data_IF_522300961518
#
_entry.id   IF_522300961518
#
_cell.length_a   1.000
_cell.length_b   1.000
_cell.length_c   1.000
_cell.angle_alpha   90.00
_cell.angle_beta   90.00
_cell.angle_gamma   90.00
#
_symmetry.space_group_name_H-M   'P 1'
#
loop_
_entity.id
_entity.type
_entity.pdbx_description
1 polymer ?
#
# COMPACT_ATOMS: atom_id res chain seq x y z
N UNK A 1 -3.18 4.33 -22.22
CA UNK A 1 -3.74 2.42 -22.03
C UNK A 1 -5.09 2.57 -21.68
N UNK A 2 -5.53 0.89 -22.07
CA UNK A 2 -6.82 0.32 -21.91
C UNK A 2 -6.87 0.35 -20.44
N UNK A 3 -7.98 0.50 -19.77
CA UNK A 3 -8.74 0.54 -18.14
C UNK A 3 -8.39 -0.96 -18.52
N UNK A 4 -8.03 -1.74 -17.46
CA UNK A 4 -8.19 -3.04 -16.84
C UNK A 4 -9.41 -2.96 -15.93
N UNK A 5 -10.61 -3.72 -16.12
CA UNK A 5 -11.60 -4.61 -15.19
C UNK A 5 -11.51 -5.43 -14.68
N UNK A 6 -12.03 -5.61 -13.34
CA UNK A 6 -12.06 -6.83 -12.90
C UNK A 6 -13.05 -7.30 -13.12
N UNK A 7 -13.16 -9.31 -12.22
CA UNK A 7 -14.69 -9.42 -13.04
C UNK A 7 -15.96 -8.95 -12.92
N UNK A 8 -16.04 -8.40 -11.57
CA UNK A 8 -16.97 -7.55 -10.24
C UNK A 8 -17.25 -6.10 -10.96
N UNK A 9 -16.34 -5.98 -12.20
CA UNK A 9 -16.96 -4.45 -12.61
C UNK A 9 -17.19 -4.61 -14.28
N UNK A 10 -16.95 -5.83 -14.47
CA UNK A 10 -17.98 -6.27 -16.06
C UNK A 10 -19.16 -5.11 -16.40
N UNK A 11 -20.50 -4.38 -15.97
CA UNK A 11 -20.99 -3.60 -16.27
C UNK A 11 -20.40 -2.73 -16.22
N UNK A 12 -20.06 -1.83 -15.39
CA UNK A 12 -18.58 -1.23 -15.92
C UNK A 12 -18.44 -0.51 -17.02
N UNK A 13 -17.40 -1.97 -17.41
CA UNK A 13 -16.51 -2.02 -18.53
C UNK A 13 -17.24 -1.98 -19.31
N UNK A 14 -18.70 -2.90 -19.45
CA UNK A 14 -19.41 -2.46 -20.89
C UNK A 14 -20.05 -1.36 -20.72
N UNK A 15 -20.08 -0.34 -19.92
CA UNK A 15 -20.95 0.96 -19.79
C UNK A 15 -19.61 1.56 -20.65
N UNK A 16 -18.53 1.88 -20.52
CA UNK A 16 -16.85 2.47 -20.94
C UNK A 16 -16.88 2.86 -21.81
N UNK A 17 -16.64 0.92 -22.85
CA UNK A 17 -16.75 0.96 -24.19
C UNK A 17 -17.75 1.18 -24.92
N UNK A 18 -18.94 1.49 -24.25
CA UNK A 18 -19.84 1.85 -24.92
C UNK A 18 -19.64 3.50 -25.33
N UNK A 19 -19.18 3.88 -24.05
CA UNK A 19 -18.91 5.88 -24.42
C UNK A 19 -17.75 5.71 -24.92
N UNK A 20 -16.69 5.05 -25.57
CA UNK A 20 -15.74 5.01 -26.16
C UNK A 20 -16.09 4.86 -27.53
N UNK A 21 -17.22 4.06 -27.68
CA UNK A 21 -17.50 4.13 -28.96
C UNK A 21 -18.52 5.02 -29.34
N UNK A 22 -19.22 5.88 -28.42
CA UNK A 22 -19.70 6.70 -29.03
C UNK A 22 -19.08 8.08 -29.91
N UNK A 23 -17.91 8.23 -29.10
CA UNK A 23 -17.13 9.28 -28.88
C UNK A 23 -15.97 9.14 -30.33
N UNK A 24 -15.83 8.01 -30.71
CA UNK A 24 -15.36 7.49 -31.95
C UNK A 24 -16.35 8.13 -33.00
N UNK A 25 -17.60 7.44 -33.33
CA UNK A 25 -18.26 8.04 -34.10
C UNK A 25 -19.19 9.36 -33.68
N UNK A 26 -18.80 10.06 -32.82
CA UNK A 26 -18.95 11.49 -32.60
C UNK A 26 -17.51 12.03 -33.62
N UNK A 27 -16.95 11.78 -33.52
CA UNK A 27 -15.16 11.91 -34.09
C UNK A 27 -15.80 12.20 -35.38
N UNK A 28 -16.23 10.72 -36.08
CA UNK A 28 -15.77 10.65 -37.69
C UNK A 28 -17.51 11.36 -38.17
N UNK A 29 -18.47 11.55 -37.48
CA UNK A 29 -19.43 12.22 -38.25
C UNK A 29 -19.96 13.50 -37.74
N UNK A 30 -20.75 14.41 -38.53
CA UNK A 30 -21.25 15.83 -38.15
C UNK A 30 -22.51 15.23 -37.18
N UNK A 31 -22.92 14.29 -36.72
CA UNK A 31 -23.88 14.10 -35.97
C UNK A 31 -23.08 14.45 -34.40
N UNK A 32 -24.14 15.20 -33.57
CA UNK A 32 -23.88 16.11 -31.99
C UNK A 32 -24.40 15.10 -31.13
N UNK A 33 -23.45 13.89 -30.42
CA UNK A 33 -23.78 12.99 -29.45
C UNK A 33 -23.67 13.41 -28.45
N UNK A 34 -23.30 14.59 -27.84
CA UNK A 34 -22.14 14.87 -26.57
C UNK A 34 -23.42 14.57 -25.27
N UNK A 35 -24.81 14.84 -25.54
CA UNK A 35 -25.87 14.60 -24.36
C UNK A 35 -25.99 13.24 -24.02
N UNK A 36 -25.97 11.80 -25.07
CA UNK A 36 -25.81 11.35 -24.79
C UNK A 36 -24.64 10.38 -24.21
N UNK A 37 -23.27 11.31 -24.41
CA UNK A 37 -22.03 10.49 -23.99
C UNK A 37 -22.27 11.10 -22.63
N UNK A 38 -22.50 12.01 -22.30
CA UNK A 38 -22.67 12.81 -20.79
C UNK A 38 -23.81 12.18 -19.63
N UNK A 39 -25.05 11.43 -20.28
CA UNK A 39 -25.51 11.02 -19.50
C UNK A 39 -24.95 9.24 -19.61
N UNK A 40 -24.36 8.54 -20.45
CA UNK A 40 -23.68 7.32 -20.50
C UNK A 40 -22.72 7.64 -19.12
N UNK A 41 -21.98 8.98 -19.38
CA UNK A 41 -21.02 9.55 -18.50
C UNK A 41 -21.23 9.34 -16.46
N UNK A 42 -22.20 9.89 -16.78
CA UNK A 42 -23.23 10.37 -15.45
C UNK A 42 -23.37 9.04 -14.76
N UNK A 43 -23.73 7.91 -15.80
CA UNK A 43 -24.44 6.54 -15.51
C UNK A 43 -23.29 5.77 -14.66
N UNK A 44 -22.03 5.84 -15.64
CA UNK A 44 -20.90 5.12 -15.28
C UNK A 44 -20.38 5.33 -13.76
N UNK A 45 -20.58 6.77 -13.77
CA UNK A 45 -20.09 7.59 -11.85
C UNK A 45 -20.84 6.64 -11.01
N UNK A 46 -21.89 6.45 -11.43
CA UNK A 46 -22.90 6.24 -10.55
C UNK A 46 -23.31 4.92 -10.26
N UNK A 47 -23.08 4.05 -11.28
CA UNK A 47 -22.65 3.06 -11.04
C UNK A 47 -21.28 2.36 -10.02
N UNK A 48 -19.66 3.20 -10.80
CA UNK A 48 -19.05 2.68 -10.20
C UNK A 48 -18.81 3.23 -9.15
N UNK A 49 -19.62 3.92 -7.96
CA UNK A 49 -20.04 4.33 -6.75
C UNK A 49 -20.76 3.33 -6.19
N UNK A 50 -21.67 2.66 -6.64
CA UNK A 50 -22.93 1.80 -6.04
C UNK A 50 -22.13 0.38 -6.11
N UNK A 51 -21.26 0.20 -6.83
CA UNK A 51 -20.38 -1.16 -6.96
C UNK A 51 -19.11 -1.10 -5.96
N UNK A 52 -18.59 0.17 -5.84
CA UNK A 52 -17.20 0.38 -4.61
C UNK A 52 -17.71 0.67 -3.51
N UNK A 53 -19.24 0.84 -3.63
CA UNK A 53 -19.35 0.50 -1.85
C UNK A 53 -19.82 -0.09 -1.29
N UNK A 54 -20.49 -1.31 -1.91
CA UNK A 54 -20.63 -2.75 -1.71
C UNK A 54 -19.12 -3.67 -1.65
N UNK A 55 -18.49 -3.68 -2.07
CA UNK A 55 -17.13 -4.70 -2.10
C UNK A 55 -17.24 -5.30 -0.92
N UNK A 56 -16.99 -7.01 -1.58
CA UNK A 56 -16.48 -7.42 -0.01
C UNK A 56 -14.98 -7.65 0.10
N UNK A 57 -14.80 -8.05 1.31
CA UNK A 57 -13.29 -8.32 1.50
C UNK A 57 -12.58 -9.09 0.34
N UNK A 58 -12.76 -9.78 -0.13
CA UNK A 58 -11.85 -10.34 -1.23
C UNK A 58 -11.97 -9.32 -2.52
N UNK A 59 -13.36 -9.20 -3.04
CA UNK A 59 -13.00 -7.72 -4.08
C UNK A 59 -11.87 -7.00 -3.88
N UNK A 60 -12.06 -6.20 -2.24
CA UNK A 60 -10.89 -5.71 -1.95
C UNK A 60 -9.72 -5.65 -1.81
N UNK A 61 -9.36 -6.87 -1.87
CA UNK A 61 -8.17 -7.81 -2.02
C UNK A 61 -8.00 -7.70 -3.73
N UNK A 62 -8.56 -7.98 -4.64
CA UNK A 62 -8.29 -8.02 -5.72
C UNK A 62 -8.44 -6.59 -6.10
N UNK A 63 -9.16 -5.69 -6.04
CA UNK A 63 -8.27 -4.25 -5.82
C UNK A 63 -7.37 -3.70 -5.58
N UNK A 64 -6.72 -4.33 -4.55
CA UNK A 64 -5.62 -4.06 -3.70
C UNK A 64 -4.32 -4.20 -4.74
N UNK A 65 -4.51 -5.68 -5.14
CA UNK A 65 -3.64 -6.10 -6.16
C UNK A 65 -3.73 -5.61 -7.63
N UNK A 66 -4.78 -4.48 -7.89
CA UNK A 66 -4.64 -4.45 -9.42
C UNK A 66 -3.57 -3.77 -10.10
N UNK A 67 -3.47 -4.34 -11.38
CA UNK A 67 -2.29 -4.35 -12.49
C UNK A 67 -2.05 -2.95 -12.24
N UNK A 68 -3.08 -2.05 -12.49
CA UNK A 68 -2.76 -0.76 -12.82
C UNK A 68 -2.68 0.19 -11.37
N UNK A 69 -2.79 -0.06 -10.45
CA UNK A 69 -2.38 0.57 -9.11
C UNK A 69 -1.47 1.07 -9.03
N UNK A 70 -1.09 2.16 -8.43
CA UNK A 70 -0.16 3.63 -8.22
C UNK A 70 1.07 2.40 -6.97
N UNK A 71 1.93 2.41 -7.39
CA UNK A 71 2.92 1.86 -6.39
C UNK A 71 3.81 2.78 -5.90
N UNK A 72 4.89 2.78 -5.14
CA UNK A 72 5.83 3.54 -4.69
C UNK A 72 6.49 4.32 -5.01
N UNK A 73 6.77 4.25 -6.39
CA UNK A 73 7.87 5.22 -7.55
C UNK A 73 6.77 6.14 -7.76
N UNK A 74 5.39 5.70 -8.23
CA UNK A 74 4.04 6.63 -9.16
C UNK A 74 4.08 7.86 -7.84
N UNK A 75 3.58 7.23 -6.42
CA UNK A 75 3.48 8.08 -5.27
C UNK A 75 4.86 9.09 -5.05
N UNK A 76 6.17 8.83 -5.27
CA UNK A 76 7.19 8.97 -4.98
C UNK A 76 7.57 11.06 -5.92
N UNK A 77 6.86 10.12 -7.26
CA UNK A 77 6.93 11.42 -8.28
C UNK A 77 5.93 12.34 -8.31
N UNK A 78 4.56 12.28 -7.45
CA UNK A 78 3.93 13.41 -7.49
C UNK A 78 3.59 13.99 -5.66
N UNK A 79 4.35 12.87 -5.08
CA UNK A 79 4.00 14.06 -3.85
C UNK A 79 5.44 14.61 -3.31
N UNK A 80 6.56 14.00 -3.56
CA UNK A 80 7.56 14.43 -3.34
C UNK A 80 8.78 15.34 -4.61
N UNK A 81 9.10 15.82 -4.09
CA UNK A 81 10.91 16.46 -5.19
C UNK A 81 12.42 16.03 -4.61
N UNK A 82 12.98 16.44 -5.49
CA UNK A 82 14.36 15.51 -5.21
C UNK A 82 14.85 14.58 -4.81
N UNK A 83 13.98 13.64 -5.25
CA UNK A 83 14.15 11.88 -4.81
C UNK A 83 15.71 11.31 -5.31
N UNK A 84 16.55 11.14 -3.96
CA UNK A 84 17.58 10.24 -4.74
C UNK A 84 17.71 9.08 -4.07
N UNK A 85 17.60 8.06 -4.79
CA UNK A 85 17.46 6.32 -4.31
C UNK A 85 19.08 6.07 -3.90
N UNK A 86 18.90 5.25 -2.77
CA UNK A 86 20.25 4.48 -2.42
C UNK A 86 20.07 3.60 -2.15
N UNK A 87 21.11 2.79 -2.90
CA UNK A 87 21.24 1.47 -3.75
C UNK A 87 21.89 0.71 -2.37
N UNK A 88 21.47 -0.67 -2.32
CA UNK A 88 22.43 -1.75 -1.72
C UNK A 88 22.34 -1.79 0.08
N UNK A 89 22.82 -2.94 0.51
CA UNK A 89 22.84 -3.24 2.29
C UNK A 89 23.76 -2.87 2.50
N UNK A 90 24.98 -2.81 1.77
CA UNK A 90 26.55 -2.88 2.48
C UNK A 90 27.15 -3.85 2.90
N UNK A 91 26.42 -5.61 3.07
CA UNK A 91 26.65 -6.56 3.04
C UNK A 91 26.56 -7.56 2.07
N UNK A 92 25.59 -7.55 1.26
CA UNK A 92 25.77 -8.23 -0.26
C UNK A 92 25.26 -8.19 -0.96
N UNK A 93 24.04 -7.32 -1.30
CA UNK A 93 23.69 -7.07 -3.07
C UNK A 93 22.70 -5.67 -2.33
N UNK A 94 21.87 -5.53 -3.68
CA UNK A 94 20.86 -4.23 -3.82
C UNK A 94 19.71 -5.45 -4.34
N UNK A 95 18.53 -4.83 -3.15
CA UNK A 95 17.49 -5.53 -4.07
C UNK A 95 16.44 -4.42 -4.24
N UNK A 96 15.98 -4.60 -5.90
CA UNK A 96 15.00 -3.96 -6.34
C UNK A 96 13.96 -3.80 -6.11
N UNK A 97 12.97 -4.59 -4.96
CA UNK A 97 11.85 -5.32 -4.75
C UNK A 97 11.42 -3.85 -3.07
N UNK A 98 12.90 -3.48 -3.04
CA UNK A 98 12.63 -2.58 -1.99
C UNK A 98 13.43 -1.25 -2.51
N UNK A 99 12.46 -0.31 -2.83
CA UNK A 99 13.69 0.99 -3.05
C UNK A 99 12.98 2.33 -1.69
N UNK A 100 14.44 2.90 -1.68
CA UNK A 100 14.43 4.29 -1.06
C UNK A 100 15.86 5.33 -0.91
N UNK A 101 15.51 6.20 -0.59
CA UNK A 101 16.36 7.15 -1.13
C UNK A 101 15.72 8.44 -0.33
N UNK A 102 16.60 10.07 -0.32
CA UNK A 102 16.51 10.66 0.51
C UNK A 102 15.58 11.62 -0.82
N UNK A 103 14.40 12.76 0.06
CA UNK A 103 14.13 13.22 -0.88
C UNK A 103 13.39 14.71 -0.47
N UNK A 104 12.53 15.39 -0.49
CA UNK A 104 11.72 16.69 0.22
C UNK A 104 10.22 16.66 0.27
N UNK A 105 9.86 16.86 1.15
CA UNK A 105 8.37 16.82 1.19
C UNK A 105 7.86 18.02 1.67
N UNK A 106 6.81 18.88 1.06
CA UNK A 106 6.59 20.06 1.20
C UNK A 106 8.40 21.51 1.33
N UNK A 107 9.05 21.16 0.76
CA UNK A 107 10.45 21.60 0.93
C UNK A 107 11.24 20.99 2.03
N UNK A 108 10.78 20.03 2.95
CA UNK A 108 11.37 19.76 4.02
C UNK A 108 12.16 18.04 4.01
N UNK A 109 13.05 18.00 4.35
CA UNK A 109 14.42 16.57 3.87
C UNK A 109 13.32 15.92 4.31
N UNK A 110 13.71 14.75 4.22
CA UNK A 110 12.74 13.51 4.57
C UNK A 110 13.31 12.28 4.04
N UNK A 111 12.95 10.64 4.71
CA UNK A 111 13.61 10.03 3.99
C UNK A 111 12.39 8.79 3.29
N UNK A 112 12.54 8.53 2.37
CA UNK A 112 11.25 7.16 1.77
C UNK A 112 11.91 6.36 1.68
N UNK A 113 11.01 5.20 2.45
CA UNK A 113 11.51 4.03 1.60
C UNK A 113 10.17 3.19 1.21
N UNK A 114 10.14 2.32 0.41
CA UNK A 114 9.02 1.20 0.25
C UNK A 114 9.16 0.41 -1.03
N UNK A 115 7.96 -0.68 -0.96
CA UNK A 115 8.03 -1.34 -1.75
C UNK A 115 7.61 -1.27 -3.05
N UNK A 116 8.26 -2.01 -4.07
CA UNK A 116 8.31 -1.53 -5.49
C UNK A 116 7.80 -2.88 -6.41
N UNK A 117 6.56 -2.61 -7.02
CA UNK A 117 6.45 -4.00 -7.61
C UNK A 117 6.91 -3.60 -9.09
N UNK A 118 6.81 -4.83 -9.98
CA UNK A 118 7.21 -4.04 -11.59
C UNK A 118 5.77 -3.94 -12.34
N UNK A 119 5.53 -3.68 -13.40
CA UNK A 119 4.51 -3.06 -14.35
C UNK A 119 4.74 -4.03 -15.56
N UNK A 120 5.38 -4.80 -16.11
CA UNK A 120 5.55 -5.65 -17.14
C UNK A 120 6.14 -6.59 -16.68
N UNK A 121 6.67 -8.16 -17.67
CA UNK A 121 7.06 -9.61 -16.83
C UNK A 121 8.68 -8.98 -16.55
N UNK A 122 9.51 -8.41 -16.91
CA UNK A 122 10.84 -8.06 -16.80
C UNK A 122 10.64 -7.36 -15.79
N UNK A 123 10.27 -6.13 -15.54
CA UNK A 123 10.64 -5.63 -14.58
C UNK A 123 9.81 -6.43 -12.91
N UNK A 124 8.57 -6.80 -13.11
CA UNK A 124 8.56 -7.80 -12.09
C UNK A 124 9.62 -8.85 -11.74
N UNK A 125 9.66 -9.66 -12.94
CA UNK A 125 11.08 -10.48 -12.56
C UNK A 125 12.36 -9.82 -11.78
N UNK A 126 12.82 -8.48 -11.82
CA UNK A 126 13.70 -7.81 -11.62
C UNK A 126 13.43 -7.11 -9.82
N UNK A 127 12.21 -6.77 -9.73
CA UNK A 127 11.57 -6.90 -8.20
C UNK A 127 11.32 -7.60 -7.58
N UNK A 128 11.20 -9.05 -7.91
CA UNK A 128 10.92 -10.15 -7.59
C UNK A 128 9.34 -10.26 -6.88
N UNK A 129 8.66 -9.78 -7.73
CA UNK A 129 7.10 -9.96 -7.50
C UNK A 129 6.99 -8.95 -6.40
N UNK A 130 7.37 -7.64 -6.06
CA UNK A 130 7.65 -6.78 -4.95
C UNK A 130 7.69 -7.86 -3.45
N UNK A 131 8.40 -9.05 -3.46
CA UNK A 131 8.98 -9.69 -2.69
C UNK A 131 10.45 -9.90 -2.13
N UNK A 132 10.40 -9.22 -1.08
CA UNK A 132 11.62 -8.30 -0.91
C UNK A 132 12.63 -9.84 -0.11
N UNK A 133 14.01 -9.57 -0.51
CA UNK A 133 15.36 -10.96 -0.06
C UNK A 133 15.76 -9.97 1.10
N UNK A 134 16.46 -10.98 2.12
CA UNK A 134 16.81 -9.66 3.22
C UNK A 134 17.77 -8.77 2.87
N UNK A 135 18.62 -8.91 2.15
CA UNK A 135 19.26 -7.84 1.07
C UNK A 135 17.95 -6.42 1.37
N UNK A 136 17.11 -6.38 0.85
CA UNK A 136 15.90 -5.65 0.69
C UNK A 136 15.85 -4.69 2.05
N UNK A 137 15.65 -5.75 3.26
CA UNK A 137 15.10 -5.09 4.70
C UNK A 137 15.86 -4.74 5.18
N UNK A 138 17.75 -5.59 5.26
CA UNK A 138 18.65 -4.58 5.04
C UNK A 138 19.06 -3.22 5.00
N UNK A 139 18.90 -3.02 3.51
CA UNK A 139 18.87 -1.60 2.91
C UNK A 139 17.73 -0.96 3.82
N UNK A 140 16.50 -0.87 3.93
CA UNK A 140 15.96 -0.55 4.48
C UNK A 140 16.28 -0.14 5.75
N UNK A 141 17.03 -0.65 6.54
CA UNK A 141 17.41 -0.69 7.95
C UNK A 141 18.37 0.81 8.08
N UNK A 142 19.67 0.35 6.73
CA UNK A 142 20.71 1.28 6.58
C UNK A 142 20.23 2.89 6.21
N UNK A 143 18.61 3.02 5.48
CA UNK A 143 18.25 4.35 5.59
C UNK A 143 17.58 4.55 6.51
N UNK A 144 17.22 4.04 7.49
CA UNK A 144 16.39 4.15 8.69
C UNK A 144 17.06 4.91 9.79
N UNK A 145 18.31 4.11 9.90
CA UNK A 145 19.65 4.60 10.18
C UNK A 145 20.57 6.06 10.12
N UNK A 146 20.29 5.93 8.61
CA UNK A 146 20.65 7.31 8.19
C UNK A 146 19.54 8.65 8.41
N UNK A 147 18.03 8.39 8.09
CA UNK A 147 17.29 9.10 8.64
C UNK A 147 17.40 9.46 9.91
N UNK A 148 17.83 8.93 10.63
CA UNK A 148 17.73 8.77 12.48
C UNK A 148 19.28 9.74 12.93
N UNK A 149 20.23 9.46 11.99
CA UNK A 149 21.54 10.31 11.99
C UNK A 149 21.10 11.61 11.46
N UNK A 150 20.42 12.11 10.75
CA UNK A 150 20.47 13.28 10.38
C UNK A 150 19.02 14.07 10.58
N UNK A 151 18.40 12.95 11.20
CA UNK A 151 16.80 13.68 12.24
C UNK A 151 16.32 13.87 11.21
N UNK A 152 15.98 12.82 10.07
CA UNK A 152 14.55 12.92 9.06
C UNK A 152 13.40 12.41 9.28
N UNK A 153 12.22 12.69 9.19
CA UNK A 153 11.51 12.31 9.28
C UNK A 153 11.18 11.48 8.07
N UNK A 154 10.73 9.59 8.02
CA UNK A 154 10.91 8.30 7.44
C UNK A 154 9.23 8.71 6.53
N UNK A 155 8.91 8.03 5.66
CA UNK A 155 7.71 7.69 4.93
C UNK A 155 8.17 6.18 4.54
N UNK A 156 6.64 5.90 4.92
CA UNK A 156 7.31 4.00 4.31
C UNK A 156 6.32 4.03 3.28
N UNK A 157 5.95 3.04 2.51
CA UNK A 157 4.90 2.39 1.41
C UNK A 157 4.84 1.28 1.67
N UNK A 158 3.93 0.76 1.71
CA UNK A 158 3.97 -0.74 2.13
C UNK A 158 2.89 -1.24 0.95
N UNK A 159 3.56 -2.24 0.23
CA UNK A 159 2.67 -3.02 -1.24
C UNK A 159 3.60 -3.79 -1.61
N UNK A 160 3.51 -5.39 -1.16
CA UNK A 160 3.89 -6.28 -0.96
C UNK A 160 3.06 -7.77 -0.57
N UNK A 161 2.95 -9.12 -1.41
CA UNK A 161 2.57 -10.22 -0.89
C UNK A 161 3.35 -10.86 0.53
N UNK A 162 4.69 -10.66 0.52
CA UNK A 162 4.91 -11.13 1.98
C UNK A 162 6.48 -11.01 1.58
N UNK A 163 7.12 -11.43 2.28
CA UNK A 163 8.82 -11.59 1.74
C UNK A 163 9.11 -12.79 1.17
N UNK A 164 10.30 -12.19 0.29
CA UNK A 164 10.72 -14.10 -0.59
C UNK A 164 10.70 -14.95 0.41
N UNK A 165 10.02 -16.15 -0.09
CA UNK A 165 10.44 -17.67 0.77
C UNK A 165 11.38 -18.97 -0.23
N UNK A 166 12.40 -18.09 -0.45
CA UNK A 166 13.17 -19.22 -1.29
C UNK A 166 14.60 -19.50 -0.20
N UNK A 167 14.74 -20.98 -0.65
CA UNK A 167 16.11 -20.73 -0.37
C UNK A 167 17.83 -19.89 -0.14
N UNK A 168 17.34 -19.05 -1.12
CA UNK A 168 18.55 -17.88 -0.77
C UNK A 168 18.13 -16.65 0.08
N UNK A 169 17.03 -16.68 0.54
CA UNK A 169 16.87 -16.18 1.73
C UNK A 169 16.88 -16.36 3.08
N UNK A 170 16.41 -17.89 3.04
CA UNK A 170 17.05 -18.50 4.44
C UNK A 170 18.45 -18.10 4.57
N UNK A 171 19.01 -18.64 3.52
CA UNK A 171 20.64 -18.99 3.83
C UNK A 171 20.79 -17.08 4.17
N UNK A 172 20.37 -16.25 3.80
CA UNK A 172 20.98 -15.12 4.28
C UNK A 172 20.24 -14.17 5.03
N UNK A 173 19.48 -14.79 5.98
CA UNK A 173 18.88 -14.60 7.38
C UNK A 173 17.62 -13.77 6.88
N UNK A 174 16.55 -14.28 6.54
CA UNK A 174 15.28 -13.58 6.23
C UNK A 174 14.75 -13.17 7.17
N UNK A 175 14.54 -14.10 8.38
CA UNK A 175 13.62 -13.93 9.55
C UNK A 175 14.65 -13.05 10.52
N UNK A 176 15.80 -13.12 10.36
CA UNK A 176 16.94 -11.65 11.39
C UNK A 176 16.83 -10.63 10.68
N UNK A 177 16.96 -10.40 9.29
CA UNK A 177 16.31 -9.00 9.06
C UNK A 177 15.34 -8.40 9.14
N UNK A 178 14.12 -9.26 8.94
CA UNK A 178 13.10 -8.99 8.99
C UNK A 178 12.36 -8.50 11.00
N UNK A 179 12.64 -9.51 11.29
CA UNK A 179 13.30 -9.11 13.11
C UNK A 179 13.86 -7.85 13.74
N UNK A 180 15.45 -7.50 12.93
CA UNK A 180 15.62 -6.57 13.50
C UNK A 180 15.77 -5.05 12.80
N UNK A 181 14.61 -5.13 11.68
CA UNK A 181 14.11 -3.94 11.36
C UNK A 181 12.64 -3.59 12.47
N UNK A 182 12.15 -4.63 13.25
CA UNK A 182 10.89 -4.18 13.70
C UNK A 182 11.61 -3.75 15.35
N UNK A 183 12.55 -4.43 15.67
CA UNK A 183 13.28 -3.65 16.75
C UNK A 183 14.19 -2.36 16.56
N UNK A 184 14.82 -2.31 15.29
CA UNK A 184 15.22 -0.83 15.55
C UNK A 184 13.49 0.17 15.06
N UNK A 185 13.04 -0.08 14.26
CA UNK A 185 12.11 0.98 14.22
C UNK A 185 10.89 1.07 15.38
N UNK A 186 10.99 0.21 16.35
CA UNK A 186 10.68 0.67 17.47
C UNK A 186 11.37 1.37 18.58
N UNK A 187 12.65 1.89 17.77
CA UNK A 187 13.37 2.40 19.08
C UNK A 187 13.93 3.78 18.10
N UNK A 188 13.21 4.25 16.86
CA UNK A 188 13.84 5.16 16.08
C UNK A 188 13.24 6.62 16.71
N UNK A 189 14.30 7.69 16.56
CA UNK A 189 13.86 8.84 17.56
C UNK A 189 13.54 9.69 16.34
N UNK A 190 12.85 9.37 15.03
CA UNK A 190 12.19 9.87 14.21
C UNK A 190 10.75 10.17 14.40
N UNK A 191 10.23 11.08 13.72
CA UNK A 191 8.85 10.53 12.78
C UNK A 191 8.84 9.32 12.10
N UNK A 192 7.94 8.42 12.33
CA UNK A 192 8.27 7.43 11.35
C UNK A 192 6.27 7.52 10.70
N UNK A 193 6.01 7.72 9.23
CA UNK A 193 4.57 7.36 8.88
C UNK A 193 4.69 6.37 7.70
N UNK A 194 3.84 5.75 8.16
CA UNK A 194 3.47 4.38 7.35
C UNK A 194 2.31 4.58 6.79
N UNK A 195 2.26 3.62 5.18
CA UNK A 195 1.07 3.36 4.85
C UNK A 195 1.24 2.91 3.57
N UNK A 196 -0.03 1.89 3.63
CA UNK A 196 -0.43 0.56 3.29
C UNK A 196 -1.24 1.24 2.01
N UNK A 197 -0.06 1.17 1.12
CA UNK A 197 -0.34 1.17 -0.55
C UNK A 197 -1.61 0.51 -1.27
N UNK A 198 -1.43 -1.05 -1.09
CA UNK A 198 -1.49 -2.31 -1.91
C UNK A 198 -2.23 -3.45 -1.09
N UNK A 199 -1.17 -4.07 -1.11
CA UNK A 199 -0.98 -5.86 -0.17
C UNK A 199 -0.24 -5.37 0.73
N UNK A 200 -0.57 -5.35 2.15
CA UNK A 200 0.37 -5.29 3.49
C UNK A 200 0.87 -6.84 3.94
N UNK A 201 1.21 -7.73 3.15
CA UNK A 201 1.17 -9.39 2.97
C UNK A 201 2.37 -9.63 4.60
N UNK A 202 2.10 -9.90 5.64
CA UNK A 202 2.69 -10.86 6.60
C UNK A 202 4.00 -9.71 7.19
N UNK A 203 5.04 -10.80 7.52
CA UNK A 203 6.79 -10.19 7.93
C UNK A 203 6.87 -9.12 6.93
N UNK A 204 6.80 -9.39 6.01
CA UNK A 204 7.24 -8.65 4.85
C UNK A 204 7.01 -7.27 4.87
N UNK A 205 5.45 -6.97 5.51
CA UNK A 205 4.99 -5.79 5.21
C UNK A 205 5.55 -5.02 6.38
N UNK A 206 5.64 -5.96 7.60
CA UNK A 206 5.69 -5.50 8.83
C UNK A 206 7.65 -4.56 8.90
N UNK A 207 8.11 -5.53 8.17
CA UNK A 207 9.64 -4.85 8.81
C UNK A 207 9.71 -3.51 7.98
N UNK A 208 8.81 -2.92 7.11
CA UNK A 208 8.60 -1.30 7.22
C UNK A 208 7.42 -0.99 7.84
N UNK A 209 7.05 -1.31 8.39
CA UNK A 209 5.72 -1.20 9.12
C UNK A 209 5.59 -0.43 10.66
N UNK A 210 5.99 -0.81 11.42
CA UNK A 210 5.93 0.08 12.70
C UNK A 210 6.34 1.13 12.88
N UNK A 211 5.05 2.64 12.81
CA UNK A 211 5.21 3.84 12.95
C UNK A 211 4.63 4.03 14.03
N UNK A 212 4.71 5.89 14.24
CA UNK A 212 4.28 6.48 14.61
C UNK A 212 2.51 6.69 14.55
N UNK A 213 2.52 6.75 13.11
CA UNK A 213 1.28 7.24 12.41
C UNK A 213 1.01 5.74 11.46
N UNK A 214 0.09 5.16 11.23
CA UNK A 214 -0.22 4.00 9.97
C UNK A 214 -1.52 4.27 9.77
N UNK A 215 -0.88 4.76 8.16
CA UNK A 215 -1.98 5.00 7.31
C UNK A 215 -2.46 3.75 6.26
N UNK A 216 -3.82 3.89 5.88
CA UNK A 216 -4.37 2.99 4.97
C UNK A 216 -5.10 3.40 3.65
N UNK A 217 -4.88 3.37 2.70
CA UNK A 217 -5.70 3.35 1.37
C UNK A 217 -6.88 2.59 1.70
N UNK A 218 -7.80 3.12 0.98
CA UNK A 218 -9.16 2.16 1.19
C UNK A 218 -9.14 1.21 0.97
N UNK A 219 -8.99 1.12 -0.14
CA UNK A 219 -9.41 -0.08 -1.19
C UNK A 219 -7.69 -0.94 -0.73
N UNK A 220 -6.62 -1.36 0.13
CA UNK A 220 -5.88 -1.59 0.52
C UNK A 220 -6.22 -2.79 1.51
N UNK A 221 -5.06 -3.71 1.26
CA UNK A 221 -5.58 -4.69 2.76
C UNK A 221 -3.77 -5.11 3.20
N UNK A 222 -4.03 -5.31 4.52
CA UNK A 222 -3.28 -5.69 5.16
C UNK A 222 -4.03 -6.74 6.34
N UNK A 223 -2.71 -8.10 6.34
CA UNK A 223 -3.19 -9.38 6.53
C UNK A 223 -1.88 -10.35 7.42
N UNK A 224 -1.63 -10.56 8.22
CA UNK A 224 -0.92 -11.99 8.14
C UNK A 224 -0.45 -12.95 7.21
N UNK A 225 -1.49 -13.09 6.37
CA UNK A 225 -1.33 -14.44 5.50
C UNK A 225 -2.46 -13.94 4.36
N UNK A 226 -2.33 -14.31 2.85
CA UNK A 226 -2.76 -14.21 1.99
C UNK A 226 -4.12 -14.95 1.98
N UNK A 227 -5.35 -14.05 1.59
CA UNK A 227 -6.55 -15.36 1.69
C UNK A 227 -6.55 -16.51 1.33
N UNK A 228 -6.33 -16.93 0.37
CA UNK A 228 -5.77 -18.31 -0.35
C UNK A 228 -4.88 -18.53 0.27
N UNK A 229 -3.81 -18.00 0.58
CA UNK A 229 -3.06 -19.12 1.75
C UNK A 229 -3.84 -19.64 2.86
N UNK A 230 -4.37 -18.83 3.79
CA UNK A 230 -5.34 -19.43 4.34
C UNK A 230 -6.45 -20.12 5.08
N UNK A 231 -7.36 -19.98 3.01
CA UNK A 231 -7.54 -20.98 2.66
C UNK A 231 -7.13 -22.77 2.43
N UNK A 232 -6.16 -22.13 2.03
CA UNK A 232 -5.44 -23.42 1.61
C UNK A 232 -5.27 -23.93 3.15
N UNK A 233 -4.90 -23.30 4.17
CA UNK A 233 -4.04 -24.00 5.33
C UNK A 233 -5.13 -24.71 6.38
N UNK A 234 -6.21 -24.00 6.40
CA UNK A 234 -7.49 -23.92 6.97
C UNK A 234 -8.50 -24.79 6.30
N UNK A 235 -9.20 -24.96 5.09
CA UNK A 235 -10.09 -25.59 4.21
C UNK A 235 -9.68 -26.27 2.96
N UNK A 236 -7.73 -26.23 3.06
CA UNK A 236 -7.43 -27.60 2.02
C UNK A 236 -7.92 -27.11 0.86
N UNK A 237 -8.65 -25.88 0.50
CA UNK A 237 -9.46 -25.56 -0.73
C UNK A 237 -8.81 -23.97 -0.92
N UNK A 238 -8.23 -23.41 -2.50
CA UNK A 238 -8.01 -21.86 -2.72
C UNK A 238 -9.40 -21.25 -2.82
N UNK A 239 -10.19 -22.34 -3.25
CA UNK A 239 -11.70 -21.42 -3.60
C UNK A 239 -12.53 -20.86 -2.34
N UNK A 240 -12.08 -21.06 -0.87
CA UNK A 240 -12.26 -20.63 0.27
C UNK A 240 -11.63 -19.41 0.38
N UNK A 241 -11.00 -18.84 -0.42
CA UNK A 241 -10.37 -17.80 -0.81
C UNK A 241 -11.18 -16.32 -0.05
N UNK A 242 -12.58 -16.34 -0.48
CA UNK A 242 -13.76 -15.24 -0.49
C UNK A 242 -13.63 -15.32 1.33
N UNK A 243 -14.13 -16.75 1.85
CA UNK A 243 -14.68 -16.71 3.07
C UNK A 243 -13.14 -16.59 4.27
N UNK A 244 -12.02 -17.02 3.82
CA UNK A 244 -10.64 -16.34 4.37
C UNK A 244 -10.62 -14.96 4.54
N UNK A 245 -11.10 -14.11 3.44
CA UNK A 245 -10.76 -12.98 3.22
C UNK A 245 -11.45 -12.40 4.61
N UNK A 246 -12.94 -12.57 4.57
CA UNK A 246 -14.12 -12.25 5.48
C UNK A 246 -13.13 -12.41 6.69
N UNK A 247 -13.17 -13.73 7.15
CA UNK A 247 -12.58 -14.16 8.48
C UNK A 247 -11.27 -12.93 8.42
N UNK A 248 -10.57 -13.12 7.88
CA UNK A 248 -9.27 -12.16 8.42
C UNK A 248 -9.69 -10.84 8.71
N UNK A 249 -10.53 -10.38 8.34
CA UNK A 249 -10.81 -8.75 8.49
C UNK A 249 -10.03 -7.77 8.17
N UNK A 250 -9.35 -7.89 6.56
CA UNK A 250 -8.24 -7.76 6.47
C UNK A 250 -8.37 -5.91 5.80
N UNK A 251 -9.40 -5.70 5.76
CA UNK A 251 -10.03 -3.92 5.06
C UNK A 251 -10.02 -3.03 6.10
N UNK A 252 -9.19 -1.96 5.21
CA UNK A 252 -8.92 -0.54 6.14
C UNK A 252 -10.02 -0.21 7.43
N UNK A 253 -11.38 -0.35 6.65
CA UNK A 253 -12.32 0.01 7.92
C UNK A 253 -12.08 -1.03 9.06
N UNK A 254 -12.09 -2.24 8.76
CA UNK A 254 -11.88 -3.26 9.58
C UNK A 254 -10.99 -3.06 10.66
N UNK A 255 -9.55 -2.80 9.93
CA UNK A 255 -8.43 -3.07 11.00
C UNK A 255 -8.10 -1.37 11.45
N UNK A 256 -9.34 -0.43 10.99
CA UNK A 256 -9.20 0.84 12.01
C UNK A 256 -9.94 0.81 12.93
N UNK A 257 -11.13 -0.45 12.88
CA UNK A 257 -11.81 -0.39 14.16
C UNK A 257 -11.35 -1.59 15.42
N UNK A 258 -10.84 -1.88 15.17
CA UNK A 258 -10.19 -3.16 15.59
C UNK A 258 -8.32 -2.36 16.47
N UNK A 259 -8.04 -0.96 15.84
CA UNK A 259 -6.88 -0.32 16.51
C UNK A 259 -5.87 -0.53 15.96
N UNK A 260 -5.78 -1.02 14.84
CA UNK A 260 -4.41 -1.62 13.94
C UNK A 260 -3.71 -0.65 12.89
N UNK A 261 -4.72 0.17 12.50
CA UNK A 261 -4.39 1.25 11.99
C UNK A 261 -4.97 2.68 12.43
N UNK A 262 -4.27 4.30 11.98
CA UNK A 262 -4.77 5.00 12.44
C UNK A 262 -5.71 6.19 11.59
N UNK A 263 -5.79 5.90 10.38
CA UNK A 263 -6.50 6.81 9.43
C UNK A 263 -6.48 5.96 7.97
N UNK A 264 -8.22 5.31 7.47
CA UNK A 264 -8.45 5.30 6.12
C UNK A 264 -8.16 6.54 5.29
N UNK A 265 -6.87 6.36 4.27
CA UNK A 265 -7.05 7.27 3.45
C UNK A 265 -8.50 7.25 2.17
N UNK A 266 -9.29 7.85 2.26
CA UNK A 266 -10.26 7.59 0.85
C UNK A 266 -9.62 7.66 -0.19
N UNK A 267 -10.10 6.67 -1.46
CA UNK A 267 -9.54 6.55 -2.57
C UNK A 267 -11.02 7.53 -3.76
N UNK A 268 -10.13 7.79 -4.83
CA UNK A 268 -10.83 8.19 -6.03
C UNK A 268 -12.16 7.10 -6.69
N UNK A 269 -13.29 7.41 -6.53
CA UNK A 269 -14.46 6.42 -7.12
C UNK A 269 -13.17 5.60 -7.99
N UNK A 270 -13.60 4.09 -8.02
CA UNK A 270 -13.15 3.37 -8.94
C UNK A 270 -11.79 2.49 -8.62
N UNK A 271 -11.05 3.37 -6.92
CA UNK A 271 -10.14 3.19 -6.95
C UNK A 271 -9.02 4.02 -7.12
N UNK A 272 -7.55 3.99 -6.51
CA UNK A 272 -6.14 4.83 -6.54
C UNK A 272 -6.17 4.59 -8.23
N UNK A 273 -5.97 3.21 -8.46
CA UNK A 273 -5.66 3.57 -10.60
C UNK A 273 -6.90 3.79 -11.22
N UNK A 274 -8.08 4.30 -10.94
CA UNK A 274 -8.51 5.75 -11.88
C UNK A 274 -8.14 6.80 -11.69
N UNK A 275 -7.96 7.27 -10.82
CA UNK A 275 -7.09 8.46 -10.73
C UNK A 275 -6.40 9.13 -10.14
N UNK A 276 -4.94 8.28 -10.77
CA UNK A 276 -3.68 8.69 -9.82
C UNK A 276 -3.47 9.83 -8.92
N UNK A 277 -3.62 11.18 -9.51
CA UNK A 277 -3.10 12.05 -9.34
C UNK A 277 -4.09 12.55 -8.24
N UNK A 278 -5.25 12.61 -8.10
CA UNK A 278 -6.38 12.93 -7.41
C UNK A 278 -5.96 11.48 -6.08
N UNK A 279 -5.44 10.58 -6.65
CA UNK A 279 -5.24 9.80 -5.26
C UNK A 279 -3.58 10.31 -4.52
N UNK A 280 -2.73 10.67 -5.30
CA UNK A 280 -1.44 11.25 -5.04
C UNK A 280 -1.93 12.11 -3.95
N UNK A 281 -2.57 13.42 -4.37
CA UNK A 281 -2.69 14.89 -3.97
C UNK A 281 -4.01 14.46 -2.53
N UNK A 282 -4.53 13.54 -2.14
CA UNK A 282 -5.50 13.16 -1.27
C UNK A 282 -4.17 12.83 0.03
N UNK A 283 -3.33 11.43 -0.27
CA UNK A 283 -2.36 11.14 -0.03
C UNK A 283 -1.46 12.12 0.74
N UNK A 284 -0.88 13.01 -0.36
CA UNK A 284 0.02 13.96 0.46
C UNK A 284 -0.71 14.94 1.63
N UNK A 285 -2.00 15.20 1.53
CA UNK A 285 -2.38 15.93 2.59
C UNK A 285 -2.57 15.20 3.59
N UNK A 286 -3.09 13.88 3.62
CA UNK A 286 -3.26 12.45 4.96
C UNK A 286 -1.46 12.82 5.53
N UNK A 287 -0.23 12.67 4.81
CA UNK A 287 0.55 12.34 5.43
C UNK A 287 1.43 13.74 5.82
N UNK A 288 1.07 14.89 5.31
CA UNK A 288 1.40 16.10 5.86
C UNK A 288 0.68 16.53 7.13
N UNK A 289 -0.87 16.11 7.95
CA UNK A 289 -1.50 16.26 8.37
C UNK A 289 -0.82 15.55 9.83
N UNK A 290 -0.25 14.19 9.15
CA UNK A 290 0.47 13.03 10.65
C UNK A 290 1.57 13.81 10.73
N UNK A 291 2.29 14.33 9.98
CA UNK A 291 3.67 14.83 9.90
C UNK A 291 3.53 16.01 10.67
N UNK A 292 2.79 17.05 11.02
CA UNK A 292 2.84 18.31 11.63
C UNK A 292 2.27 17.40 13.50
N UNK A 293 1.53 16.74 13.52
CA UNK A 293 1.24 16.00 14.54
C UNK A 293 1.99 15.51 15.59
N UNK A 294 3.24 15.06 14.28
CA UNK A 294 4.51 13.95 14.95
C UNK A 294 5.82 15.45 15.04
N UNK A 295 5.73 16.46 14.76
CA UNK A 295 7.17 17.07 14.60
C UNK A 295 6.92 18.03 15.81
N UNK A 296 6.38 17.97 16.58
CA UNK A 296 6.08 19.29 17.84
C UNK A 296 6.88 17.95 19.00
N UNK A 297 6.87 16.48 18.99
CA UNK A 297 7.21 15.60 19.52
C UNK A 297 8.86 15.67 19.62
N UNK A 298 9.20 15.28 21.18
CA UNK A 298 10.46 14.81 21.94
C UNK A 298 10.87 13.35 21.23
N UNK A 299 12.07 13.18 20.69
CA UNK A 299 12.83 12.10 20.57
C UNK A 299 12.22 10.63 21.16
N UNK A 300 12.00 10.65 22.29
CA UNK A 300 11.65 10.05 23.88
C UNK A 300 9.89 9.69 23.21
N UNK A 301 9.08 11.15 23.55
CA UNK A 301 7.69 10.93 23.02
C UNK A 301 7.46 10.01 21.89
N UNK A 302 8.48 10.32 20.89
CA UNK A 302 8.03 9.26 20.12
C UNK A 302 7.97 8.06 20.06
N UNK A 303 8.90 7.58 20.85
CA UNK A 303 9.86 5.80 21.10
C UNK A 303 8.66 5.50 22.03
N UNK A 304 8.21 6.61 23.27
CA UNK A 304 7.17 6.03 24.12
C UNK A 304 5.87 5.16 23.02
N UNK A 305 5.00 6.72 22.44
CA UNK A 305 3.86 6.64 21.54
C UNK A 305 4.52 5.01 20.76
N UNK A 306 5.03 4.64 20.19
CA UNK A 306 5.37 4.00 19.19
C UNK A 306 5.21 2.30 20.12
N UNK A 307 5.94 2.38 21.06
CA UNK A 307 5.73 1.65 22.34
C UNK A 307 3.97 1.12 22.84
N UNK A 308 3.60 1.88 23.19
CA UNK A 308 2.20 2.21 23.81
C UNK A 308 1.24 1.31 23.01
N UNK A 309 1.66 2.04 21.56
CA UNK A 309 0.45 1.81 20.66
C UNK A 309 0.84 0.00 20.27
N UNK A 310 2.42 -0.41 19.98
CA UNK A 310 2.59 -1.58 20.67
C UNK A 310 1.42 -2.45 21.54
N UNK A 311 1.94 -1.74 22.75
CA UNK A 311 1.24 -2.50 23.68
C UNK A 311 -0.28 -2.39 23.77
N UNK A 312 -1.21 -1.60 23.14
CA UNK A 312 -2.47 -1.58 23.09
C UNK A 312 -2.89 -2.16 21.89
N UNK A 313 -2.33 -3.35 21.20
CA UNK A 313 -3.12 -4.46 20.00
C UNK A 313 -3.42 -5.43 20.97
N UNK A 314 -4.50 -6.03 20.35
CA UNK A 314 -5.40 -7.04 20.90
C UNK A 314 -6.14 -6.92 21.92
N UNK A 315 -7.04 -6.04 21.56
CA UNK A 315 -7.90 -5.68 22.46
C UNK A 315 -9.37 -7.16 22.50
N UNK A 316 -9.69 -7.71 23.49
CA UNK A 316 -10.50 -8.53 23.97
C UNK A 316 -11.64 -8.50 25.06
N UNK A 317 -12.64 -9.02 24.94
CA UNK A 317 -13.49 -8.87 26.29
C UNK A 317 -13.87 -10.73 26.27
N UNK A 318 -13.35 -10.83 27.35
CA UNK A 318 -13.97 -12.29 28.14
C UNK A 318 -15.23 -12.32 28.19
N UNK A 319 -15.91 -12.91 27.52
CA UNK A 319 -17.53 -13.41 27.88
C UNK A 319 -16.93 -14.32 28.70
N UNK A 320 -17.49 -13.78 29.76
CA UNK A 320 -17.77 -14.88 31.11
C UNK A 320 -19.18 -16.00 31.16
N UNK A 321 -18.66 -17.23 30.66
CA UNK A 321 -20.27 -18.29 30.04
C UNK A 321 -20.87 -18.13 31.12
#
# INVERSE_FOLDING_TARGET
>A
MRNTFLEFEQPLAELENKIEQLRYVQADSAVDISDEIGRLQQKSQTLAKEIYAKLTPWQTALVARHPQRPYTLDYVREIFTDFHELHGDRMYADDQSIIGGMARFNGMPCMVIGHQKGRDTKERAARNFGMPRPEGYRKALRLMRLAEKFRLPIFTFVDTPGAYPGIGAEERGQSEAIGHNLYVMAELKVPVIVTIIGEGGSGGALAIAVGNAVLMLQYSTYSVISPEGCASILWRSADKAPDAAEALAITAPRLKDLGLIDRVVNEPVGGAHRDPRVMARLLRRALGDSLRQLQGLSPEALVAQRLERVLAYGRYQEVRG
#
